data_IF_725272629720
#
_entry.id   IF_725272629720
#
_cell.length_a   1.000
_cell.length_b   1.000
_cell.length_c   1.000
_cell.angle_alpha   90.00
_cell.angle_beta   90.00
_cell.angle_gamma   90.00
#
_symmetry.space_group_name_H-M   'P 1'
#
loop_
_entity.id
_entity.type
_entity.pdbx_description
1 polymer ?
#
# COMPACT_ATOMS: atom_id res chain seq x y z
N UNK A 1 -3.67 5.49 -24.08
CA UNK A 1 -3.42 4.13 -24.42
C UNK A 1 -3.13 3.78 -25.18
N UNK A 2 -1.54 3.49 -24.78
CA UNK A 2 -0.24 2.52 -25.66
C UNK A 2 -0.08 1.54 -26.43
N UNK A 3 -0.09 1.19 -28.11
CA UNK A 3 -0.39 0.25 -28.85
C UNK A 3 -0.08 -0.71 -28.13
N UNK A 4 0.70 -1.01 -26.98
CA UNK A 4 1.51 -2.32 -26.51
C UNK A 4 0.00 -3.01 -25.19
N UNK A 5 -0.56 -1.72 -25.10
CA UNK A 5 -1.79 -1.96 -23.89
C UNK A 5 -2.66 -2.16 -24.59
N UNK A 6 -2.81 -1.37 -25.96
CA UNK A 6 -4.43 -2.13 -26.54
C UNK A 6 -3.87 -3.62 -26.92
N UNK A 7 -3.05 -4.04 -27.21
CA UNK A 7 -2.89 -5.46 -27.85
C UNK A 7 -2.73 -6.30 -26.49
N UNK A 8 -1.86 -6.14 -25.06
CA UNK A 8 -2.45 -6.76 -24.23
C UNK A 8 -3.42 -6.74 -23.74
N UNK A 9 -4.78 -5.93 -24.03
CA UNK A 9 -6.46 -6.08 -23.68
C UNK A 9 -6.50 -6.34 -24.68
N UNK A 10 -6.08 -6.78 -26.17
CA UNK A 10 -7.24 -7.54 -27.13
C UNK A 10 -6.96 -9.44 -26.81
N UNK A 11 -5.54 -9.41 -26.80
CA UNK A 11 -5.19 -11.08 -26.11
C UNK A 11 -5.98 -11.53 -24.35
N UNK A 12 -5.67 -10.71 -23.82
CA UNK A 12 -6.55 -11.64 -22.78
C UNK A 12 -8.19 -11.57 -22.83
N UNK A 13 -8.90 -10.29 -23.61
CA UNK A 13 -10.50 -10.82 -23.93
C UNK A 13 -10.47 -11.77 -24.95
N UNK A 14 -9.13 -12.37 -25.80
CA UNK A 14 -9.56 -13.40 -26.28
C UNK A 14 -9.25 -14.82 -25.30
N UNK A 15 -8.08 -14.59 -24.34
CA UNK A 15 -7.83 -15.85 -23.55
C UNK A 15 -8.97 -15.91 -23.05
N UNK A 16 -9.95 -14.58 -22.30
CA UNK A 16 -11.21 -15.14 -21.58
C UNK A 16 -11.92 -16.18 -22.61
N UNK A 17 -12.27 -15.59 -23.35
CA UNK A 17 -12.86 -16.42 -24.70
C UNK A 17 -12.88 -17.51 -24.82
N UNK A 18 -11.67 -18.14 -25.08
CA UNK A 18 -10.91 -19.40 -25.15
C UNK A 18 -10.95 -20.56 -23.83
N UNK A 19 -11.01 -19.59 -22.95
CA UNK A 19 -11.13 -20.68 -21.07
C UNK A 19 -12.74 -21.09 -21.19
N UNK A 20 -13.73 -20.20 -21.81
CA UNK A 20 -14.72 -20.01 -22.13
C UNK A 20 -15.28 -21.43 -22.76
N UNK A 21 -15.54 -22.86 -22.15
CA UNK A 21 -16.34 -23.51 -22.50
C UNK A 21 -15.22 -24.55 -23.15
N UNK A 22 -13.87 -24.42 -22.74
CA UNK A 22 -12.71 -25.01 -23.47
C UNK A 22 -12.58 -26.72 -22.58
N UNK A 23 -12.65 -27.95 -23.11
CA UNK A 23 -12.10 -28.92 -23.33
C UNK A 23 -10.80 -28.92 -22.81
N UNK A 24 -9.71 -28.57 -23.20
CA UNK A 24 -8.19 -28.71 -22.89
C UNK A 24 -7.60 -27.76 -22.41
N UNK A 25 -8.36 -27.17 -21.46
CA UNK A 25 -7.75 -26.10 -20.56
C UNK A 25 -8.02 -27.17 -19.41
N UNK A 26 -6.74 -26.92 -18.43
CA UNK A 26 -6.49 -27.46 -16.98
C UNK A 26 -6.82 -25.71 -16.51
N UNK A 27 -7.48 -25.61 -15.40
CA UNK A 27 -8.10 -24.26 -14.26
C UNK A 27 -7.60 -24.81 -13.26
N UNK A 28 -6.74 -23.86 -12.74
CA UNK A 28 -6.16 -24.34 -11.36
C UNK A 28 -7.00 -22.92 -10.16
N UNK A 29 -7.40 -22.94 -9.76
CA UNK A 29 -7.98 -22.02 -8.75
C UNK A 29 -6.97 -21.83 -7.56
N UNK A 30 -6.10 -20.38 -7.09
CA UNK A 30 -5.72 -20.97 -5.94
C UNK A 30 -6.50 -20.04 -4.70
N UNK A 31 -6.36 -20.60 -3.68
CA UNK A 31 -6.76 -19.66 -2.63
C UNK A 31 -5.41 -19.37 -1.82
N UNK A 32 -4.89 -17.76 -1.73
CA UNK A 32 -3.68 -17.64 -1.78
C UNK A 32 -3.40 -17.18 -0.11
N UNK A 33 -2.44 -17.80 1.05
CA UNK A 33 -2.49 -17.28 2.01
C UNK A 33 -0.49 -17.18 2.49
N UNK A 34 -0.42 -16.61 3.94
CA UNK A 34 0.93 -16.49 3.93
C UNK A 34 1.68 -17.10 3.94
N UNK A 35 1.49 -18.29 4.35
CA UNK A 35 1.92 -20.04 4.77
C UNK A 35 1.85 -20.97 3.80
N UNK A 36 0.46 -20.88 3.53
CA UNK A 36 0.30 -22.45 2.64
C UNK A 36 -0.69 -22.01 1.86
N UNK A 37 -0.80 -22.25 0.44
CA UNK A 37 -2.09 -22.27 -0.11
C UNK A 37 -3.17 -23.22 -0.37
N UNK A 38 -4.01 -22.99 -0.93
CA UNK A 38 -4.57 -24.22 -1.60
C UNK A 38 -4.92 -24.23 -2.48
N UNK A 39 -4.77 -24.99 -3.55
CA UNK A 39 -5.01 -25.09 -5.04
C UNK A 39 -6.42 -26.27 -5.30
N UNK A 40 -7.24 -25.90 -6.11
CA UNK A 40 -8.58 -26.57 -6.65
C UNK A 40 -7.85 -26.46 -8.28
N UNK A 41 -8.01 -27.89 -8.79
CA UNK A 41 -8.13 -28.95 -10.56
C UNK A 41 -9.25 -29.23 -10.82
N UNK A 42 -9.59 -28.38 -11.99
CA UNK A 42 -10.81 -28.73 -12.82
C UNK A 42 -10.64 -28.57 -14.34
N UNK A 43 -11.58 -28.45 -14.93
CA UNK A 43 -11.91 -27.56 -16.32
C UNK A 43 -13.32 -26.81 -16.03
N UNK A 44 -13.34 -25.79 -17.50
CA UNK A 44 -14.27 -24.68 -18.28
C UNK A 44 -15.91 -25.64 -18.03
N UNK A 45 -15.52 -26.79 -18.10
CA UNK A 45 -17.53 -27.96 -18.34
C UNK A 45 -17.62 -28.11 -16.97
N UNK A 46 -16.37 -27.88 -15.93
CA UNK A 46 -16.45 -27.45 -14.74
C UNK A 46 -16.26 -29.61 -13.73
N UNK A 47 -15.56 -30.43 -14.99
CA UNK A 47 -14.66 -31.50 -14.27
C UNK A 47 -13.61 -31.08 -13.35
N UNK A 48 -14.04 -31.89 -12.00
CA UNK A 48 -13.14 -31.86 -11.37
C UNK A 48 -11.49 -32.54 -10.96
N UNK A 49 -10.70 -32.56 -11.28
CA UNK A 49 -9.49 -33.81 -11.14
C UNK A 49 -8.91 -33.79 -9.72
N UNK A 50 -9.29 -32.57 -8.62
CA UNK A 50 -8.61 -32.58 -7.67
C UNK A 50 -9.27 -31.54 -6.71
N UNK A 51 -9.82 -31.93 -5.49
CA UNK A 51 -10.69 -30.59 -4.79
C UNK A 51 -9.56 -29.99 -4.14
N UNK A 52 -8.69 -30.35 -3.40
CA UNK A 52 -7.70 -29.77 -2.26
C UNK A 52 -5.97 -30.23 -2.57
N UNK A 53 -4.97 -29.21 -3.27
CA UNK A 53 -3.83 -29.47 -3.00
C UNK A 53 -3.70 -28.48 -2.18
N UNK A 54 -2.93 -28.46 -0.82
CA UNK A 54 -2.20 -27.62 -0.12
C UNK A 54 -0.63 -27.70 -0.29
N UNK A 55 -0.16 -26.57 -0.74
CA UNK A 55 1.26 -26.36 -0.69
C UNK A 55 1.96 -25.66 0.11
N UNK A 56 3.20 -25.37 0.42
CA UNK A 56 3.53 -23.96 1.25
C UNK A 56 4.18 -22.76 0.40
N UNK A 57 3.81 -22.05 0.60
CA UNK A 57 4.56 -20.73 0.40
C UNK A 57 6.17 -20.40 0.21
N UNK A 58 6.94 -21.72 -0.19
CA UNK A 58 8.35 -21.63 -0.27
C UNK A 58 8.49 -22.68 -1.90
N UNK A 59 9.68 -22.87 -2.60
CA UNK A 59 9.58 -23.37 -3.57
C UNK A 59 9.40 -24.42 -4.19
N UNK A 60 9.67 -25.67 -2.84
CA UNK A 60 9.50 -26.81 -2.96
C UNK A 60 7.57 -27.10 -3.21
N UNK A 61 7.19 -26.10 -2.77
CA UNK A 61 5.53 -26.14 -2.72
C UNK A 61 5.19 -25.62 -3.79
N UNK A 62 5.79 -24.78 -4.21
CA UNK A 62 5.75 -24.18 -6.00
C UNK A 62 6.12 -25.46 -7.02
N UNK A 63 7.26 -26.25 -6.81
CA UNK A 63 7.82 -26.88 -7.50
C UNK A 63 6.81 -28.55 -7.86
N UNK A 64 5.87 -28.89 -6.21
CA UNK A 64 4.93 -29.99 -5.82
C UNK A 64 4.11 -29.46 -6.66
N UNK A 65 2.83 -28.08 -6.75
CA UNK A 65 2.27 -27.14 -7.35
C UNK A 65 2.70 -27.30 -9.13
N UNK A 66 3.61 -27.28 -9.27
CA UNK A 66 4.11 -27.85 -11.12
C UNK A 66 3.89 -28.97 -11.52
N UNK A 67 4.74 -30.13 -10.40
CA UNK A 67 4.56 -31.47 -10.81
C UNK A 67 3.09 -31.76 -10.94
N UNK A 68 2.10 -31.72 -10.43
CA UNK A 68 1.01 -31.87 -9.95
C UNK A 68 -0.16 -31.20 -11.16
N UNK A 69 0.57 -30.34 -11.29
CA UNK A 69 -0.54 -29.59 -12.92
C UNK A 69 -0.06 -30.17 -14.37
N UNK A 70 2.15 -30.63 -14.86
CA UNK A 70 2.49 -31.89 -15.49
C UNK A 70 1.47 -33.02 -15.74
N UNK A 71 1.39 -33.61 -14.05
CA UNK A 71 1.12 -34.76 -14.21
C UNK A 71 -0.82 -35.20 -14.60
N UNK A 72 -2.14 -33.97 -14.70
CA UNK A 72 -2.93 -33.56 -15.01
C UNK A 72 -3.20 -33.46 -16.64
N UNK A 73 -2.14 -32.53 -16.72
CA UNK A 73 -1.92 -32.49 -18.48
C UNK A 73 -1.72 -33.57 -19.33
N UNK A 74 -0.80 -34.74 -18.85
CA UNK A 74 -0.42 -35.99 -19.17
C UNK A 74 -1.66 -37.26 -19.20
N UNK A 75 -2.14 -36.99 -18.19
CA UNK A 75 -3.38 -37.62 -17.80
C UNK A 75 -4.70 -37.44 -18.78
N UNK A 76 -4.89 -36.28 -19.02
CA UNK A 76 -5.80 -36.00 -19.53
C UNK A 76 -5.83 -35.96 -21.15
N UNK A 77 -4.71 -35.50 -21.15
CA UNK A 77 -4.28 -34.62 -22.88
C UNK A 77 -4.61 -33.59 -22.43
N UNK A 78 -4.62 -32.52 -21.45
CA UNK A 78 -4.78 -30.87 -21.12
C UNK A 78 -3.52 -30.25 -22.19
N UNK A 79 -4.08 -29.35 -22.82
CA UNK A 79 -2.84 -28.58 -23.71
C UNK A 79 -2.73 -27.63 -23.36
N UNK A 80 -3.60 -26.51 -22.28
CA UNK A 80 -3.02 -25.98 -21.67
C UNK A 80 -3.46 -25.53 -20.46
N UNK A 81 -3.10 -24.57 -19.25
CA UNK A 81 -3.16 -24.21 -17.87
C UNK A 81 -3.28 -22.87 -17.97
N UNK A 82 -4.37 -22.39 -17.30
CA UNK A 82 -4.58 -20.94 -16.43
C UNK A 82 -4.26 -21.43 -14.74
N UNK A 83 -4.07 -20.25 -14.24
CA UNK A 83 -3.85 -19.81 -13.07
C UNK A 83 -4.70 -19.00 -12.42
N UNK A 84 -5.36 -18.99 -11.32
CA UNK A 84 -5.73 -18.03 -11.49
C UNK A 84 -6.02 -17.84 -9.78
N UNK A 85 -5.77 -16.59 -9.14
CA UNK A 85 -5.81 -16.28 -7.72
C UNK A 85 -6.38 -15.39 -7.22
N UNK A 86 -7.04 -14.88 -6.01
CA UNK A 86 -7.84 -14.04 -5.48
C UNK A 86 -6.05 -13.04 -4.78
N UNK A 87 -6.25 -11.60 -5.37
CA UNK A 87 -4.83 -11.15 -4.71
C UNK A 87 -4.88 -10.46 -3.27
N UNK A 88 -4.44 -11.45 -2.58
CA UNK A 88 -4.63 -11.07 -0.70
C UNK A 88 -3.06 -10.60 -0.43
N UNK A 89 -3.14 -9.31 0.18
CA UNK A 89 -1.98 -9.15 0.50
C UNK A 89 -1.31 -8.54 -0.51
N UNK A 90 0.27 -9.06 -0.25
CA UNK A 90 1.25 -9.18 -1.36
C UNK A 90 1.88 -10.94 -1.53
N UNK A 91 1.08 -11.91 -0.58
CA UNK A 91 1.34 -13.12 -0.79
C UNK A 91 1.18 -13.62 -2.19
N UNK A 92 0.54 -13.21 -3.20
CA UNK A 92 -0.28 -14.06 -4.29
C UNK A 92 1.56 -13.48 -5.11
N UNK A 93 1.68 -12.17 -5.20
CA UNK A 93 3.24 -12.19 -5.94
C UNK A 93 4.24 -13.08 -5.86
N UNK A 94 4.98 -13.68 -4.79
CA UNK A 94 6.04 -14.79 -5.05
C UNK A 94 5.40 -15.94 -6.29
N UNK A 95 4.32 -16.52 -5.73
CA UNK A 95 3.80 -17.95 -6.89
C UNK A 95 3.77 -16.85 -8.16
N UNK A 96 2.63 -15.63 -8.55
CA UNK A 96 2.91 -15.14 -10.00
C UNK A 96 3.44 -15.25 -10.33
N UNK A 97 5.36 -14.82 -10.13
CA UNK A 97 6.44 -14.48 -10.57
C UNK A 97 7.17 -15.62 -10.86
N UNK A 98 6.82 -16.85 -9.75
CA UNK A 98 7.37 -18.32 -10.93
C UNK A 98 6.49 -19.00 -11.47
N UNK A 99 5.06 -18.65 -11.59
CA UNK A 99 4.43 -18.85 -12.55
C UNK A 99 4.69 -18.61 -13.90
N UNK A 100 4.70 -17.10 -13.87
CA UNK A 100 4.94 -16.55 -14.97
C UNK A 100 6.42 -16.55 -15.95
N UNK A 101 7.25 -16.84 -14.59
CA UNK A 101 8.75 -17.65 -15.17
C UNK A 101 8.51 -18.38 -15.85
N UNK A 102 7.86 -19.01 -15.41
CA UNK A 102 7.66 -20.99 -16.15
C UNK A 102 6.66 -20.70 -17.34
N UNK A 103 6.11 -19.38 -17.83
CA UNK A 103 5.73 -19.16 -19.04
C UNK A 103 4.42 -19.63 -18.86
N UNK A 104 3.72 -19.84 -17.94
CA UNK A 104 2.29 -20.08 -17.58
C UNK A 104 0.88 -18.75 -17.91
N UNK A 105 0.15 -19.10 -18.08
CA UNK A 105 -0.84 -18.52 -17.87
C UNK A 105 -1.58 -17.92 -16.76
N UNK A 106 -0.99 -16.41 -16.18
CA UNK A 106 -1.74 -15.96 -14.84
C UNK A 106 -3.15 -15.02 -14.99
N UNK A 107 -3.68 -14.99 -14.36
CA UNK A 107 -5.19 -14.10 -14.08
C UNK A 107 -5.47 -14.08 -12.74
N UNK A 108 -5.79 -12.90 -12.36
CA UNK A 108 -6.32 -12.24 -11.00
C UNK A 108 -8.12 -12.52 -10.86
N UNK A 109 -8.11 -12.60 -9.40
CA UNK A 109 -10.08 -13.04 -9.38
C UNK A 109 -10.31 -11.68 -8.53
N UNK A 110 -11.47 -11.00 -8.72
CA UNK A 110 -11.34 -9.94 -7.51
C UNK A 110 -11.94 -10.65 -6.15
N UNK A 111 -11.47 -10.54 -4.95
CA UNK A 111 -12.32 -10.97 -3.85
C UNK A 111 -13.68 -10.38 -3.91
N UNK A 112 -14.31 -8.94 -4.21
CA UNK A 112 -15.88 -8.65 -4.55
C UNK A 112 -16.52 -9.85 -5.42
N UNK A 113 -16.16 -10.01 -6.51
CA UNK A 113 -16.54 -11.38 -7.10
C UNK A 113 -16.24 -12.75 -6.20
N UNK A 114 -15.15 -12.72 -6.01
CA UNK A 114 -15.41 -14.29 -5.16
C UNK A 114 -16.12 -14.24 -3.70
N UNK A 115 -16.75 -13.05 -2.86
CA UNK A 115 -17.08 -13.30 -1.91
C UNK A 115 -18.86 -13.21 -2.78
N UNK A 116 -19.00 -12.87 -3.97
CA UNK A 116 -20.51 -12.89 -4.33
C UNK A 116 -20.47 -14.35 -5.20
N UNK A 117 -19.84 -14.72 -6.15
CA UNK A 117 -19.95 -15.90 -6.36
C UNK A 117 -20.17 -17.37 -5.12
N UNK A 118 -19.74 -16.84 -4.08
CA UNK A 118 -19.81 -17.58 -3.16
C UNK A 118 -20.91 -17.98 -2.11
N UNK A 119 -21.88 -16.92 -2.56
CA UNK A 119 -23.24 -17.21 -2.27
C UNK A 119 -23.97 -17.38 -3.37
N UNK A 120 -24.02 -17.39 -4.26
CA UNK A 120 -24.31 -17.99 -5.46
C UNK A 120 -24.18 -19.94 -5.20
N UNK A 121 -23.19 -20.31 -5.34
CA UNK A 121 -22.48 -21.50 -5.46
C UNK A 121 -23.40 -22.50 -4.35
N UNK A 122 -23.92 -22.00 -3.32
CA UNK A 122 -24.42 -23.50 -2.11
C UNK A 122 -25.63 -22.99 -1.24
N UNK A 123 -25.51 -21.42 -1.39
CA UNK A 123 -26.05 -20.36 -0.23
C UNK A 123 -26.08 -20.84 1.41
N UNK A 124 -25.07 -21.25 1.53
CA UNK A 124 -24.21 -21.30 2.56
C UNK A 124 -22.96 -20.06 2.79
N UNK A 125 -22.98 -19.77 4.28
CA UNK A 125 -21.84 -18.27 4.41
C UNK A 125 -20.71 -19.02 5.10
N UNK A 126 -20.42 -20.16 5.59
CA UNK A 126 -19.38 -20.77 5.69
C UNK A 126 -18.25 -21.00 5.15
N UNK A 127 -17.22 -20.31 5.78
CA UNK A 127 -15.50 -20.12 5.15
C UNK A 127 -15.11 -21.30 5.05
N UNK A 128 -14.61 -21.98 4.09
CA UNK A 128 -13.67 -23.22 4.03
C UNK A 128 -12.77 -23.26 2.53
N UNK A 129 -11.88 -23.50 3.59
CA UNK A 129 -10.55 -23.03 2.42
C UNK A 129 -10.68 -23.54 0.86
N UNK A 130 -11.42 -24.73 1.26
CA UNK A 130 -11.79 -25.54 -0.11
C UNK A 130 -12.69 -25.06 -1.12
N UNK A 131 -13.61 -24.47 -0.50
CA UNK A 131 -14.52 -24.07 -1.46
C UNK A 131 -14.08 -22.63 -1.94
N UNK A 132 -12.96 -21.69 -1.06
CA UNK A 132 -12.58 -20.65 -1.67
C UNK A 132 -11.59 -20.89 -2.80
N UNK A 133 -10.58 -21.33 -3.34
CA UNK A 133 -10.15 -22.31 -4.04
C UNK A 133 -11.07 -22.65 -5.30
N UNK A 134 -12.00 -23.38 -5.48
CA UNK A 134 -12.86 -23.70 -6.16
C UNK A 134 -13.99 -22.88 -6.83
N UNK A 135 -14.23 -21.80 -5.60
CA UNK A 135 -14.78 -20.70 -5.92
C UNK A 135 -14.05 -19.70 -7.60
N UNK A 136 -12.71 -19.70 -7.11
CA UNK A 136 -11.66 -18.56 -7.87
C UNK A 136 -11.99 -19.45 -9.42
N UNK A 137 -11.40 -20.98 -9.64
CA UNK A 137 -11.72 -21.76 -10.43
C UNK A 137 -13.16 -21.35 -11.28
N UNK A 138 -14.19 -21.47 -10.82
CA UNK A 138 -15.50 -21.33 -11.32
C UNK A 138 -15.38 -19.89 -11.80
N UNK A 139 -15.00 -18.92 -11.44
CA UNK A 139 -14.46 -17.33 -11.73
C UNK A 139 -14.07 -17.29 -12.82
N UNK A 140 -13.26 -18.41 -12.94
CA UNK A 140 -12.21 -18.23 -14.50
C UNK A 140 -12.95 -18.88 -15.58
N UNK A 141 -13.81 -19.95 -14.88
CA UNK A 141 -14.37 -20.73 -16.07
C UNK A 141 -15.35 -19.40 -17.20
N UNK A 142 -15.81 -19.10 -15.98
CA UNK A 142 -17.24 -17.99 -16.86
C UNK A 142 -16.19 -17.06 -17.21
N UNK A 143 -14.58 -16.61 -17.34
CA UNK A 143 -14.24 -15.66 -18.01
C UNK A 143 -14.10 -14.84 -16.82
N UNK A 144 -14.75 -14.89 -15.66
CA UNK A 144 -14.97 -13.48 -14.41
C UNK A 144 -13.43 -13.24 -14.01
N UNK A 145 -12.32 -13.44 -14.47
CA UNK A 145 -11.07 -12.94 -14.14
C UNK A 145 -10.78 -11.71 -14.65
N UNK A 146 -9.47 -10.94 -13.95
CA UNK A 146 -8.59 -9.50 -14.48
C UNK A 146 -6.98 -10.18 -14.91
N UNK A 147 -6.51 -9.15 -15.79
CA UNK A 147 -5.27 -9.38 -15.86
C UNK A 147 -4.35 -9.23 -15.40
N UNK A 148 -3.28 -9.93 -14.63
CA UNK A 148 -2.24 -9.88 -14.01
C UNK A 148 -1.00 -9.19 -14.53
N UNK A 149 -1.48 -7.97 -14.41
CA UNK A 149 -0.26 -7.06 -14.83
C UNK A 149 1.61 -7.99 -14.12
N UNK A 150 2.21 -7.70 -14.77
CA UNK A 150 3.46 -8.09 -14.43
C UNK A 150 4.55 -7.22 -15.26
N UNK A 151 4.89 -5.69 -15.13
CA UNK A 151 5.47 -4.80 -15.83
C UNK A 151 6.93 -5.30 -15.93
N UNK A 152 7.68 -4.83 -16.74
CA UNK A 152 8.78 -4.70 -16.27
C UNK A 152 9.62 -4.25 -14.71
N UNK A 153 10.75 -4.90 -14.75
CA UNK A 153 11.36 -4.14 -13.32
C UNK A 153 11.22 -2.60 -13.19
N UNK A 154 11.90 -2.50 -14.10
CA UNK A 154 12.31 -0.87 -13.84
C UNK A 154 10.75 0.25 -13.56
N UNK A 155 9.51 -0.51 -14.18
CA UNK A 155 8.25 0.35 -14.06
C UNK A 155 7.85 -0.43 -12.50
N UNK A 156 8.19 -1.48 -12.19
CA UNK A 156 7.71 -2.04 -10.85
C UNK A 156 8.58 -1.26 -9.55
N UNK A 157 9.73 -0.93 -9.86
CA UNK A 157 10.31 -0.35 -9.15
C UNK A 157 10.11 1.53 -8.74
N UNK A 158 9.70 1.52 -9.93
CA UNK A 158 8.87 3.33 -10.28
C UNK A 158 7.76 3.24 -9.50
N UNK A 159 7.10 1.70 -9.64
CA UNK A 159 5.21 2.24 -8.79
C UNK A 159 5.53 1.72 -7.32
N UNK A 160 6.81 0.88 -6.86
CA UNK A 160 6.92 0.75 -5.72
C UNK A 160 7.97 2.24 -4.82
N UNK A 161 8.30 3.32 -5.76
CA UNK A 161 8.65 4.03 -5.09
C UNK A 161 7.86 5.26 -4.98
N UNK A 162 6.61 5.37 -6.08
CA UNK A 162 5.76 6.05 -5.96
C UNK A 162 4.82 5.74 -4.59
N UNK A 163 4.44 4.36 -4.70
CA UNK A 163 3.74 3.67 -3.24
C UNK A 163 4.07 4.10 -2.05
N UNK A 164 5.50 4.24 -1.79
CA UNK A 164 6.37 4.74 -0.46
C UNK A 164 5.86 6.06 -0.44
N UNK A 165 6.31 6.95 -1.31
CA UNK A 165 6.14 8.53 -1.42
C UNK A 165 4.98 8.92 -1.05
N UNK A 166 3.70 8.11 -0.99
CA UNK A 166 2.31 7.82 -0.94
C UNK A 166 2.46 7.83 0.48
N UNK A 167 2.62 7.08 1.04
CA UNK A 167 2.65 6.35 2.36
C UNK A 167 3.24 7.49 3.47
N UNK A 168 4.12 7.78 2.98
CA UNK A 168 5.25 9.26 3.56
C UNK A 168 4.55 10.22 3.76
N UNK A 169 3.74 10.55 2.59
CA UNK A 169 2.86 12.05 2.57
C UNK A 169 2.27 11.77 3.23
N UNK A 170 1.45 10.81 3.86
CA UNK A 170 0.26 10.53 4.28
C UNK A 170 1.01 10.63 5.89
N UNK A 171 2.42 10.03 6.05
CA UNK A 171 3.05 10.42 7.43
C UNK A 171 2.98 11.54 7.90
N UNK A 172 3.24 12.42 6.94
CA UNK A 172 4.23 13.57 7.28
C UNK A 172 2.62 14.68 7.67
N UNK A 173 1.20 14.10 6.72
CA UNK A 173 0.07 15.22 7.49
C UNK A 173 -0.04 14.56 8.56
N UNK A 174 0.33 12.74 9.01
CA UNK A 174 -0.31 12.72 10.48
C UNK A 174 0.50 13.35 11.36
N UNK A 175 1.77 13.77 11.49
CA UNK A 175 2.19 14.55 12.07
C UNK A 175 1.94 15.94 12.23
N UNK A 176 1.48 16.76 10.78
CA UNK A 176 1.20 18.54 11.26
C UNK A 176 0.05 18.23 11.67
N UNK A 177 -0.78 17.50 11.33
CA UNK A 177 -2.14 17.44 12.01
C UNK A 177 -2.08 17.44 13.65
N UNK A 178 -1.51 15.91 14.08
CA UNK A 178 -1.23 15.78 15.36
C UNK A 178 -0.51 17.29 16.36
N UNK A 179 0.51 18.11 15.53
CA UNK A 179 1.21 18.81 16.03
C UNK A 179 0.29 20.05 16.10
N UNK A 180 -0.49 20.18 15.24
CA UNK A 180 -1.33 21.01 15.71
C UNK A 180 -2.47 21.05 16.50
N UNK A 181 -3.37 20.22 16.16
CA UNK A 181 -4.54 19.75 17.03
C UNK A 181 -4.45 19.35 18.18
N UNK A 182 -3.02 18.49 18.00
CA UNK A 182 -3.24 17.93 20.54
C UNK A 182 -1.93 19.04 20.52
N UNK A 183 -0.74 19.80 20.21
CA UNK A 183 0.01 20.63 20.70
C UNK A 183 -0.63 21.93 20.61
N UNK A 184 -0.70 22.24 19.81
CA UNK A 184 -1.03 23.43 19.45
C UNK A 184 -2.40 23.90 19.51
N UNK A 185 -3.46 23.49 19.51
CA UNK A 185 -5.16 23.66 19.88
C UNK A 185 -5.06 24.22 21.38
N UNK A 186 -4.18 22.76 22.04
CA UNK A 186 -4.61 22.57 23.37
C UNK A 186 -4.06 23.57 23.78
N UNK A 187 -2.35 23.57 23.67
CA UNK A 187 -1.54 24.63 24.66
C UNK A 187 -1.11 25.98 24.36
N UNK A 188 -1.46 25.96 23.20
CA UNK A 188 -1.51 27.42 22.37
C UNK A 188 -1.81 27.95 21.18
N UNK A 189 -3.20 28.26 21.55
CA UNK A 189 -3.99 27.84 20.43
C UNK A 189 -4.36 29.27 19.16
N UNK A 190 -3.78 30.18 20.06
CA UNK A 190 -3.24 31.39 19.41
C UNK A 190 -2.35 31.21 18.57
N UNK A 191 -1.17 30.52 18.30
CA UNK A 191 -0.30 30.48 17.81
C UNK A 191 -0.83 29.33 16.64
N UNK A 192 -2.26 29.05 16.87
CA UNK A 192 -2.48 28.30 15.07
C UNK A 192 -2.69 29.64 13.88
N UNK A 193 -3.41 30.35 14.23
CA UNK A 193 -3.27 31.23 13.11
C UNK A 193 -1.84 31.63 12.33
N UNK A 194 -0.93 31.82 13.08
CA UNK A 194 0.45 32.20 12.86
C UNK A 194 1.58 30.76 12.58
N UNK A 195 0.88 29.73 13.12
CA UNK A 195 1.82 28.63 12.79
C UNK A 195 1.77 27.92 11.27
N UNK A 196 3.24 27.97 11.19
CA UNK A 196 3.59 27.16 9.47
C UNK A 196 4.88 26.30 9.47
N UNK A 197 4.22 25.46 9.49
CA UNK A 197 5.45 23.97 9.45
C UNK A 197 6.89 24.22 8.48
N UNK A 198 6.97 25.53 8.83
CA UNK A 198 8.72 25.96 8.85
C UNK A 198 9.54 25.73 9.13
N UNK A 199 11.17 25.96 9.27
CA UNK A 199 11.74 25.94 10.25
C UNK A 199 11.80 26.50 11.48
N UNK A 200 11.74 27.87 11.98
CA UNK A 200 11.13 28.42 12.74
C UNK A 200 9.60 28.04 13.81
N UNK A 201 8.75 27.55 12.66
CA UNK A 201 7.52 27.19 13.10
C UNK A 201 7.45 25.68 14.04
N UNK A 202 8.82 25.16 13.52
CA UNK A 202 8.32 24.08 13.94
C UNK A 202 9.72 24.25 15.20
N UNK A 203 10.66 24.87 15.29
CA UNK A 203 11.60 25.40 16.52
C UNK A 203 10.67 25.54 17.90
N UNK A 204 9.58 26.91 17.46
CA UNK A 204 8.49 27.24 18.60
C UNK A 204 8.14 26.13 19.14
N UNK A 205 7.32 24.80 18.08
CA UNK A 205 6.58 24.00 18.87
C UNK A 205 7.46 23.14 19.99
N UNK A 206 9.31 23.13 19.30
CA UNK A 206 9.96 21.99 19.78
C UNK A 206 10.44 22.81 21.36
N UNK A 207 10.37 24.25 20.98
CA UNK A 207 11.21 24.93 22.56
C UNK A 207 10.70 25.36 23.54
N UNK A 208 9.54 26.08 22.71
CA UNK A 208 8.64 27.09 23.45
C UNK A 208 7.05 26.62 22.94
N UNK A 209 6.82 25.05 23.79
CA UNK A 209 5.26 24.18 22.86
C UNK A 209 4.44 25.62 23.93
N UNK A 210 4.97 25.85 25.30
CA UNK A 210 4.31 25.99 26.06
C UNK A 210 4.82 27.75 25.96
N UNK A 211 3.19 28.81 26.21
CA UNK A 211 3.51 30.11 26.00
C UNK A 211 3.65 30.97 26.70
N UNK A 212 3.85 30.70 28.13
CA UNK A 212 4.14 30.72 29.64
C UNK A 212 5.59 30.87 29.37
N UNK A 213 6.13 29.93 28.76
CA UNK A 213 7.57 29.82 28.54
C UNK A 213 8.19 30.99 27.30
N UNK A 214 7.38 31.75 26.40
CA UNK A 214 7.35 32.73 25.63
C UNK A 214 7.29 34.01 26.42
N UNK A 215 6.32 34.24 27.42
CA UNK A 215 6.28 35.30 27.83
C UNK A 215 6.90 35.51 28.71
N UNK A 216 8.08 34.67 29.29
CA UNK A 216 8.88 34.63 30.47
C UNK A 216 10.17 35.13 29.72
N UNK A 217 10.29 35.36 28.67
CA UNK A 217 11.24 35.33 27.43
C UNK A 217 11.29 37.31 26.99
N UNK A 218 12.51 37.77 27.21
CA UNK A 218 12.92 38.91 26.28
C UNK A 218 12.32 38.77 24.47
N UNK A 219 12.03 39.90 23.95
CA UNK A 219 11.52 39.15 22.62
C UNK A 219 13.23 38.85 21.85
N UNK A 220 14.15 39.09 21.92
CA UNK A 220 15.35 38.77 20.97
C UNK A 220 15.98 37.93 21.66
N UNK A 221 15.38 37.14 23.05
CA UNK A 221 15.97 36.00 23.25
C UNK A 221 15.49 35.20 22.43
N UNK A 222 13.38 35.36 22.72
CA UNK A 222 13.03 33.93 21.63
C UNK A 222 13.31 34.04 20.39
N UNK A 223 13.77 35.28 19.57
CA UNK A 223 13.81 35.55 18.62
C UNK A 223 15.23 34.20 18.39
N UNK A 224 16.17 34.34 18.97
CA UNK A 224 17.17 34.12 18.93
C UNK A 224 17.12 32.74 19.15
N UNK A 225 16.20 31.84 20.12
CA UNK A 225 16.36 30.67 20.50
C UNK A 225 15.55 29.71 18.52
N UNK A 226 14.19 30.58 18.23
CA UNK A 226 13.81 30.11 17.39
C UNK A 226 14.02 30.07 15.67
N UNK A 227 14.91 31.09 16.14
CA UNK A 227 14.77 31.90 14.37
C UNK A 227 16.50 32.86 14.35
N UNK A 228 17.36 31.91 14.99
CA UNK A 228 18.63 32.56 14.72
C UNK A 228 19.80 33.34 13.60
N UNK A 229 19.93 34.43 13.52
CA UNK A 229 20.57 35.53 12.72
C UNK A 229 19.64 36.44 12.17
N UNK A 230 19.83 36.67 10.82
CA UNK A 230 18.79 38.21 9.98
C UNK A 230 17.70 37.25 9.79
N UNK A 231 16.60 37.91 10.10
CA UNK A 231 15.11 38.00 9.73
C UNK A 231 14.84 38.75 8.99
N UNK A 232 14.22 38.39 7.95
CA UNK A 232 12.91 39.80 6.91
C UNK A 232 11.76 40.19 7.72
N UNK A 233 11.64 41.36 7.35
CA UNK A 233 10.76 42.58 8.22
C UNK A 233 9.36 41.71 8.50
N UNK A 234 8.68 40.68 7.44
CA UNK A 234 7.91 39.81 7.48
C UNK A 234 7.77 38.62 8.35
N UNK A 235 9.32 38.16 8.61
CA UNK A 235 9.29 36.89 9.33
C UNK A 235 9.26 37.79 11.11
N UNK A 236 9.38 38.60 11.08
CA UNK A 236 9.75 39.32 12.35
C UNK A 236 9.24 39.98 13.15
N UNK A 237 8.07 40.57 11.90
CA UNK A 237 6.79 40.96 12.00
C UNK A 237 5.72 39.33 12.69
N UNK A 238 5.73 38.56 12.12
CA UNK A 238 4.94 37.26 12.44
C UNK A 238 5.60 36.67 14.23
N UNK A 239 6.94 37.07 14.44
CA UNK A 239 7.55 36.30 15.85
C UNK A 239 7.01 37.23 16.66
N UNK A 240 7.60 38.31 16.53
CA UNK A 240 6.63 39.61 17.32
C UNK A 240 5.19 39.33 17.38
N UNK A 241 4.21 39.10 16.63
CA UNK A 241 2.88 38.42 17.22
C UNK A 241 2.69 37.79 17.83
N UNK A 242 3.65 36.72 17.32
CA UNK A 242 3.35 35.36 18.06
C UNK A 242 3.84 35.43 19.96
N UNK A 243 4.51 36.46 20.27
CA UNK A 243 5.29 36.75 21.25
C UNK A 243 4.50 37.63 22.27
N UNK A 244 3.76 38.51 21.42
CA UNK A 244 2.86 39.44 22.50
C UNK A 244 1.61 38.04 22.37
N UNK A 245 0.95 37.71 21.86
CA UNK A 245 0.06 36.59 22.11
C UNK A 245 0.45 35.25 23.22
N UNK A 246 1.45 35.28 23.41
CA UNK A 246 1.82 34.23 24.33
C UNK A 246 1.73 34.98 25.73
N UNK A 247 1.64 36.11 25.89
CA UNK A 247 1.08 36.74 27.24
C UNK A 247 -0.14 36.90 27.71
N UNK A 248 -0.92 36.61 26.72
CA UNK A 248 -2.34 36.87 26.78
C UNK A 248 -3.02 35.04 26.21
N UNK A 249 -2.44 34.17 26.38
CA UNK A 249 -2.48 33.05 25.90
C UNK A 249 -3.30 32.37 27.08
N UNK A 250 -4.84 31.49 26.19
CA UNK A 250 -5.59 30.85 27.54
C UNK A 250 -4.93 29.69 26.95
N UNK A 251 -4.29 29.25 26.38
CA UNK A 251 -3.71 27.80 26.50
C UNK A 251 -3.65 26.65 28.04
N UNK A 252 -3.99 25.87 28.13
CA UNK A 252 -3.69 24.70 28.98
C UNK A 252 -2.23 24.70 29.37
N UNK A 253 -2.23 24.63 30.85
CA UNK A 253 -0.67 24.05 31.42
C UNK A 253 -0.03 22.65 30.85
N UNK A 254 0.70 23.07 30.59
CA UNK A 254 1.93 21.71 29.67
C UNK A 254 2.48 20.96 31.20
N UNK A 255 2.19 19.64 31.05
CA UNK A 255 3.00 18.86 32.32
C UNK A 255 4.55 18.71 31.39
N UNK A 256 5.18 18.40 32.64
CA UNK A 256 6.64 17.86 31.83
C UNK A 256 7.11 16.91 30.86
N UNK A 257 5.50 15.91 30.23
CA UNK A 257 6.02 14.44 29.26
C UNK A 257 5.50 15.93 28.06
N UNK A 258 4.86 17.13 28.10
CA UNK A 258 4.70 17.64 26.59
C UNK A 258 5.58 18.09 26.50
N UNK A 259 7.02 18.10 26.53
CA UNK A 259 8.37 18.80 25.81
C UNK A 259 8.78 17.37 25.25
N UNK A 260 8.51 16.18 25.61
CA UNK A 260 9.18 15.31 24.67
C UNK A 260 8.04 14.46 23.85
N UNK A 261 7.04 15.05 23.72
CA UNK A 261 5.82 14.88 22.97
C UNK A 261 5.79 15.75 21.78
N UNK A 262 6.49 16.77 22.14
CA UNK A 262 6.65 18.11 21.06
C UNK A 262 7.60 17.62 20.23
N UNK A 263 8.87 17.56 21.05
CA UNK A 263 10.05 17.06 20.31
C UNK A 263 9.69 15.59 19.41
N UNK A 264 9.41 14.51 19.79
CA UNK A 264 9.31 13.33 19.24
C UNK A 264 8.51 14.17 17.78
N UNK A 265 7.11 14.55 17.86
CA UNK A 265 6.58 14.82 16.89
C UNK A 265 7.40 15.89 15.91
N UNK A 266 8.21 17.01 16.39
CA UNK A 266 9.21 17.67 15.50
C UNK A 266 9.93 17.10 14.73
N UNK A 267 10.76 16.13 15.10
CA UNK A 267 11.92 14.72 15.16
C UNK A 267 11.29 13.91 13.87
N UNK A 268 10.06 13.55 13.96
CA UNK A 268 9.64 12.48 13.17
C UNK A 268 8.80 13.18 12.02
N UNK A 269 8.22 14.49 12.15
CA UNK A 269 8.48 15.29 10.82
C UNK A 269 9.69 15.76 9.59
N UNK A 270 10.30 15.72 10.65
CA UNK A 270 11.73 16.43 10.01
C UNK A 270 12.62 15.10 9.35
N UNK A 271 12.43 13.78 9.99
CA UNK A 271 12.97 12.79 9.28
C UNK A 271 12.05 11.93 8.41
N UNK A 272 10.78 12.20 8.28
CA UNK A 272 9.81 11.55 6.98
C UNK A 272 10.02 12.74 6.06
N UNK A 273 10.34 13.99 6.39
CA UNK A 273 10.45 15.04 4.84
C UNK A 273 11.79 14.69 4.15
N UNK A 274 12.60 14.36 5.24
CA UNK A 274 14.08 13.81 4.58
C UNK A 274 14.06 12.58 3.83
N UNK A 275 13.52 11.81 4.37
CA UNK A 275 12.86 10.32 3.32
C UNK A 275 12.35 10.74 2.25
N UNK A 276 11.14 11.37 2.34
CA UNK A 276 10.52 12.20 0.94
C UNK A 276 11.61 12.77 -0.03
N UNK A 277 12.69 13.59 0.44
CA UNK A 277 13.32 14.12 -0.22
C UNK A 277 14.22 13.05 -1.11
N UNK A 278 15.25 12.16 -0.21
CA UNK A 278 15.57 11.13 -0.73
C UNK A 278 14.75 9.99 -1.56
N UNK A 279 13.65 9.69 -1.55
CA UNK A 279 12.75 9.43 -2.21
C UNK A 279 12.23 9.68 -4.03
N UNK A 280 12.33 11.10 -3.90
CA UNK A 280 12.16 12.14 -5.08
C UNK A 280 13.49 12.35 -6.14
N UNK A 281 14.90 12.27 -5.16
CA UNK A 281 15.80 12.44 -5.46
C UNK A 281 16.01 10.60 -6.54
N UNK A 282 15.70 9.21 -5.82
CA UNK A 282 16.03 8.41 -6.58
C UNK A 282 14.51 8.30 -7.83
N UNK A 283 13.45 8.74 -7.53
CA UNK A 283 12.80 8.92 -8.52
C UNK A 283 13.10 10.05 -9.93
N UNK A 284 13.97 10.98 -9.49
CA UNK A 284 14.25 11.79 -10.54
C UNK A 284 15.86 10.85 -11.14
N UNK A 285 15.65 10.31 -10.30
CA UNK A 285 17.48 9.11 -11.24
C UNK A 285 16.95 8.02 -11.82
N UNK A 286 15.49 7.78 -11.90
CA UNK A 286 15.15 6.53 -12.55
C UNK A 286 15.27 6.92 -14.21
N UNK A 287 16.05 6.34 -14.77
CA UNK A 287 15.76 6.34 -16.40
C UNK A 287 14.67 5.25 -17.09
N UNK A 288 13.78 5.84 -17.55
CA UNK A 288 12.63 4.41 -17.68
C UNK A 288 12.70 4.58 -19.49
N UNK A 289 13.78 4.06 -20.09
CA UNK A 289 13.86 3.86 -21.74
C UNK A 289 12.55 3.07 -22.15
#
# INVERSE_FOLDING_TARGET
MNEVDATKVKDFRQLKKEIRGAEDYLIVGIDVAKDKHNAFFGTAQGKTFLRRLIFDNNIEGFEKLRSQVGAFKVQHDLKRVVFGMEPTANYHKPLGEHLIGWGEEVVLVSGVAVKHNRQLMDGRWDKHDTKDSANIADLISQGKCLYYDYPLMALRDLRALLAFKRRLKKEEHSYKVRIRNNLLAKHFPEMDFYYKDTLEGLAIVRWCPDPRKIAGMEYEAFCQLVAPGKRAARKDSRLQAIWTKAHDSIGCEAGETFGLEAELMVSGLKEVRKTIGNVQKCLHGLKID
#
